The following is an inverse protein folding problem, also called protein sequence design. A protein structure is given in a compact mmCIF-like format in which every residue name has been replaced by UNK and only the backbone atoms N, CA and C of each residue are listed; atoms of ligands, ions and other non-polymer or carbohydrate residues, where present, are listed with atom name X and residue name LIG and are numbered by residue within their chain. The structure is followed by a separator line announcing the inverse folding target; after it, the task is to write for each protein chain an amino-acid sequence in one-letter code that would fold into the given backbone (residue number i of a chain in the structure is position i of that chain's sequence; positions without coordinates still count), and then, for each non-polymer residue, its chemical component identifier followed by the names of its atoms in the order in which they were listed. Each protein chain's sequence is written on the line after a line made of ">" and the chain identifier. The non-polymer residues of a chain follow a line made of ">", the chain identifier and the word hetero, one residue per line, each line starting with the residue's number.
data_IF_184039112095
#
_entry.id   IF_184039112095
#
_cell.length_a   1.000
_cell.length_b   1.000
_cell.length_c   1.000
_cell.angle_alpha   90.00
_cell.angle_beta   90.00
_cell.angle_gamma   90.00
#
_symmetry.space_group_name_H-M   'P 1'
#
loop_
_entity.id
_entity.type
_entity.pdbx_description
1 polymer ?
#
# COMPACT_ATOMS: atom_id res chain seq x y z
N UNK A 1 9.29 1.29 -1.55
CA UNK A 1 8.27 0.26 -1.46
C UNK A 1 7.32 1.20 -0.77
N UNK A 2 5.91 1.19 -1.67
CA UNK A 2 4.54 1.85 -1.47
C UNK A 2 3.82 0.54 -1.24
N UNK A 3 2.95 0.92 -0.38
CA UNK A 3 1.70 0.34 -0.46
C UNK A 3 0.24 1.47 -0.21
N UNK A 4 -0.47 1.09 -1.25
CA UNK A 4 -1.62 2.08 -1.23
C UNK A 4 -2.70 1.39 -0.93
N UNK A 5 -3.54 1.34 0.56
CA UNK A 5 -4.42 0.63 0.69
C UNK A 5 -6.04 1.14 0.20
N UNK A 6 -6.95 0.36 -0.35
CA UNK A 6 -8.52 0.70 -0.82
C UNK A 6 -9.08 1.44 0.32
N UNK A 7 -10.00 1.49 -0.01
CA UNK A 7 -11.54 2.32 0.84
C UNK A 7 -11.40 1.61 2.40
N UNK A 8 -11.14 2.52 3.58
CA UNK A 8 -12.39 1.80 4.98
C UNK A 8 -13.82 2.13 4.69
N UNK A 9 -13.59 0.90 4.65
CA UNK A 9 -15.58 0.72 4.94
C UNK A 9 -16.27 1.36 6.51
N UNK A 10 -16.67 2.60 6.43
CA UNK A 10 -17.45 2.86 7.52
C UNK A 10 -18.64 2.13 7.10
N UNK A 11 -18.74 0.67 7.78
CA UNK A 11 -20.25 0.45 8.55
C UNK A 11 -20.91 1.80 9.09
N UNK A 12 -21.95 2.23 8.43
CA UNK A 12 -23.37 2.78 9.37
C UNK A 12 -23.37 2.41 10.66
N UNK A 13 -23.60 3.10 11.58
CA UNK A 13 -23.67 2.84 12.84
C UNK A 13 -25.02 2.28 12.84
N UNK A 14 -24.99 0.88 13.24
CA UNK A 14 -26.27 0.65 14.06
C UNK A 14 -26.17 0.77 15.83
N UNK A 15 -27.11 1.76 15.93
CA UNK A 15 -26.73 2.29 18.11
C UNK A 15 -26.39 1.14 18.26
N UNK A 16 -25.29 1.05 19.30
CA UNK A 16 -24.91 0.62 20.57
C UNK A 16 -24.49 1.26 21.35
N UNK A 17 -24.57 2.28 22.50
CA UNK A 17 -23.87 2.79 23.48
C UNK A 17 -22.84 1.88 24.21
N UNK A 18 -21.67 1.97 23.34
CA UNK A 18 -20.73 1.37 24.34
C UNK A 18 -19.49 1.00 24.01
N UNK A 19 -17.95 1.24 23.76
CA UNK A 19 -17.01 0.88 23.56
C UNK A 19 -16.80 1.64 21.46
N UNK A 20 -15.69 2.36 21.41
CA UNK A 20 -15.53 3.32 20.43
C UNK A 20 -14.40 2.78 19.56
N UNK A 21 -14.44 1.52 19.46
CA UNK A 21 -14.35 0.85 17.66
C UNK A 21 -14.78 0.84 16.96
N UNK A 22 -14.83 2.10 16.30
CA UNK A 22 -15.08 2.05 14.83
C UNK A 22 -14.44 0.63 14.08
N UNK A 23 -15.01 -0.23 13.43
CA UNK A 23 -14.44 -1.76 12.53
C UNK A 23 -14.10 -0.69 11.48
N UNK A 24 -12.45 -0.84 11.11
CA UNK A 24 -11.85 -0.36 9.70
C UNK A 24 -11.84 -1.61 9.51
N UNK A 25 -12.69 -1.80 8.07
CA UNK A 25 -12.65 -3.05 7.71
C UNK A 25 -11.27 -2.61 6.11
N UNK A 26 -10.52 -3.16 5.49
CA UNK A 26 -10.30 -3.06 4.36
C UNK A 26 -10.62 -3.28 3.26
N UNK A 27 -11.68 -2.59 2.48
CA UNK A 27 -12.22 -3.50 1.18
C UNK A 27 -11.40 -4.23 0.40
N UNK A 28 -10.29 -3.22 -0.29
CA UNK A 28 -9.25 -3.80 -1.25
C UNK A 28 -7.95 -3.00 -0.71
N UNK A 29 -7.32 -3.90 -1.48
CA UNK A 29 -5.49 -3.47 -1.32
C UNK A 29 -5.18 -2.79 -2.81
N UNK A 30 -4.60 -1.67 -3.00
CA UNK A 30 -4.04 -1.32 -4.38
C UNK A 30 -2.45 -1.56 -4.12
N UNK A 31 -1.76 -1.50 -5.25
CA UNK A 31 -0.13 -2.06 -5.24
C UNK A 31 0.12 -1.93 -6.87
N UNK A 32 1.33 -1.21 -6.63
CA UNK A 32 2.21 -1.16 -8.32
C UNK A 32 2.77 -1.84 -8.54
N UNK A 33 3.11 -3.35 -7.77
CA UNK A 33 3.63 -5.09 -7.95
C UNK A 33 4.98 -4.93 -8.37
N UNK A 34 5.26 -3.86 -8.12
CA UNK A 34 7.06 -3.50 -8.06
C UNK A 34 7.75 -4.77 -6.64
N UNK A 35 9.03 -4.94 -6.74
CA UNK A 35 9.23 -5.80 -5.77
C UNK A 35 9.65 -5.75 -4.38
N UNK A 36 9.35 -6.34 -3.46
CA UNK A 36 9.09 -6.40 -2.31
C UNK A 36 8.19 -6.02 -1.53
N UNK A 37 7.87 -4.98 -0.92
CA UNK A 37 6.00 -4.49 -0.06
C UNK A 37 5.69 -4.49 -0.86
N UNK A 38 5.30 -4.13 -2.14
CA UNK A 38 4.31 -3.99 -3.45
C UNK A 38 3.92 -5.52 -3.37
N UNK A 39 4.58 -6.16 -3.73
CA UNK A 39 4.36 -7.70 -3.84
C UNK A 39 3.81 -8.53 -2.48
N UNK A 40 4.62 -8.11 -1.75
CA UNK A 40 4.37 -9.09 -0.37
C UNK A 40 2.67 -8.50 0.25
N UNK A 41 2.60 -7.20 -0.42
CA UNK A 41 1.09 -7.20 0.28
C UNK A 41 -0.41 -7.63 -0.78
N UNK A 42 0.08 -8.12 -2.11
CA UNK A 42 -0.31 -8.32 -3.03
C UNK A 42 -0.50 -9.85 -2.16
N UNK A 43 0.58 -10.55 -1.96
CA UNK A 43 0.47 -12.08 -1.60
C UNK A 43 0.01 -11.75 -0.45
N UNK A 44 -0.52 -11.09 0.71
CA UNK A 44 -1.29 -11.20 1.84
C UNK A 44 -2.70 -11.30 1.31
N UNK A 45 -3.02 -9.98 0.57
CA UNK A 45 -4.15 -9.93 -0.08
C UNK A 45 -4.63 -11.46 -0.29
N UNK A 46 -4.48 -11.92 -1.37
CA UNK A 46 -5.15 -12.85 -1.80
C UNK A 46 -4.97 -14.10 -0.79
N UNK A 47 -4.09 -14.34 -0.32
CA UNK A 47 -3.91 -15.36 1.33
C UNK A 47 -5.36 -14.81 2.17
N UNK A 48 -5.54 -13.68 2.07
CA UNK A 48 -7.18 -13.24 3.33
C UNK A 48 -7.73 -13.29 2.72
N UNK A 49 -7.72 -13.74 1.48
CA UNK A 49 -9.34 -13.18 0.43
C UNK A 49 -9.93 -11.71 0.57
N UNK A 50 -8.67 -11.26 0.39
CA UNK A 50 -8.99 -9.22 0.69
C UNK A 50 -8.98 -9.05 -0.94
N UNK A 51 -9.86 -8.50 -1.56
CA UNK A 51 -9.69 -7.31 -2.70
C UNK A 51 -8.13 -6.88 -3.34
N UNK A 52 -7.84 -7.09 -4.24
CA UNK A 52 -6.32 -6.75 -4.79
C UNK A 52 -6.52 -6.15 -6.02
N UNK A 53 -5.93 -5.05 -6.32
CA UNK A 53 -5.19 -4.51 -7.91
C UNK A 53 -4.59 -3.38 -7.47
N UNK A 54 -4.59 -2.00 -9.00
CA UNK A 54 -2.95 -1.33 -8.86
C UNK A 54 -3.32 -0.85 -10.05
N UNK A 55 -2.53 -0.29 -10.78
CA UNK A 55 -1.98 -0.08 -11.77
C UNK A 55 -0.27 -0.14 -11.52
N UNK A 56 0.07 -1.00 -12.68
CA UNK A 56 1.49 -1.58 -12.86
C UNK A 56 1.93 -0.67 -13.90
N UNK A 57 3.38 -0.81 -14.13
CA UNK A 57 4.14 -0.03 -15.28
C UNK A 57 3.45 -0.87 -16.82
N UNK A 58 3.35 0.08 -18.00
CA UNK A 58 3.60 -0.62 -19.23
C UNK A 58 4.43 -2.10 -19.50
N UNK A 59 3.75 -2.97 -20.36
CA UNK A 59 4.75 -3.92 -20.20
C UNK A 59 4.96 -4.65 -18.82
N UNK A 60 3.62 -4.29 -17.79
CA UNK A 60 3.86 -5.21 -16.80
C UNK A 60 5.38 -5.34 -16.06
N UNK A 61 6.54 -4.23 -16.15
CA UNK A 61 7.53 -4.26 -16.03
C UNK A 61 7.79 -4.10 -14.64
N UNK A 62 8.93 -4.72 -13.93
CA UNK A 62 9.25 -4.70 -12.32
C UNK A 62 10.82 -4.90 -12.46
N UNK A 63 11.46 -4.53 -11.39
CA UNK A 63 13.05 -5.44 -11.23
C UNK A 63 13.10 -6.31 -11.62
N UNK A 64 12.75 -7.12 -11.34
CA UNK A 64 13.27 -8.73 -11.60
C UNK A 64 12.54 -8.88 -13.16
N UNK A 65 11.82 -7.96 -13.93
CA UNK A 65 11.83 -8.15 -15.00
C UNK A 65 9.79 -8.35 -14.99
N UNK A 66 9.52 -9.39 -15.56
CA UNK A 66 7.93 -8.63 -16.03
C UNK A 66 6.79 -9.45 -14.64
N UNK A 67 6.06 -8.57 -14.00
CA UNK A 67 5.17 -8.92 -13.15
C UNK A 67 4.45 -10.02 -13.33
N UNK A 68 3.93 -11.04 -12.46
CA UNK A 68 3.69 -12.56 -12.98
C UNK A 68 2.14 -12.17 -12.90
N UNK A 69 1.18 -12.58 -13.96
CA UNK A 69 -0.60 -12.53 -14.13
C UNK A 69 -1.17 -12.83 -13.14
N UNK A 70 -0.45 -13.64 -11.83
CA UNK A 70 -1.57 -13.94 -10.70
C UNK A 70 -1.82 -12.79 -10.19
N UNK A 71 -0.91 -11.59 -10.64
CA UNK A 71 -1.16 -10.28 -10.21
C UNK A 71 -2.45 -9.44 -10.78
N UNK A 72 -3.70 -9.36 -10.33
CA UNK A 72 -4.60 -8.83 -11.39
C UNK A 72 -4.27 -7.37 -11.22
N UNK A 73 -3.22 -6.88 -12.05
CA UNK A 73 -2.85 -5.45 -12.05
C UNK A 73 -3.25 -4.84 -13.19
N UNK A 74 -3.92 -3.96 -13.47
CA UNK A 74 -4.00 -2.59 -14.56
C UNK A 74 -2.46 -2.15 -15.01
N UNK A 75 -2.07 -2.33 -16.55
CA UNK A 75 -0.95 -1.43 -17.11
C UNK A 75 -1.51 0.03 -17.88
N UNK A 76 -0.41 0.79 -17.01
CA UNK A 76 -0.36 2.28 -17.78
C UNK A 76 -0.31 2.37 -18.88
N UNK A 77 -0.41 3.65 -19.52
CA UNK A 77 -0.32 3.59 -20.90
C UNK A 77 1.07 4.20 -21.20
N UNK A 78 2.14 4.48 -20.07
CA UNK A 78 3.36 4.61 -19.94
C UNK A 78 3.87 3.69 -19.17
N UNK A 79 5.68 3.37 -19.16
CA UNK A 79 6.42 2.67 -18.84
C UNK A 79 6.98 3.51 -17.49
N UNK A 80 6.83 4.67 -17.36
CA UNK A 80 7.15 5.52 -16.46
C UNK A 80 6.57 5.29 -15.11
N UNK A 81 7.34 5.33 -13.80
CA UNK A 81 6.70 4.84 -12.82
C UNK A 81 6.29 5.85 -11.96
N UNK A 82 6.52 6.92 -12.30
CA UNK A 82 5.62 8.63 -11.31
C UNK A 82 3.97 8.47 -11.37
N UNK A 83 3.52 7.55 -12.91
CA UNK A 83 1.97 7.61 -13.89
C UNK A 83 1.12 6.86 -12.98
N UNK A 84 2.11 5.43 -12.57
CA UNK A 84 1.59 4.04 -11.94
C UNK A 84 1.39 4.24 -10.60
N UNK A 85 2.50 5.35 -9.85
CA UNK A 85 2.11 5.84 -8.68
C UNK A 85 1.23 6.93 -8.19
N UNK A 86 0.94 7.63 -9.44
CA UNK A 86 -0.06 8.71 -8.98
C UNK A 86 -1.11 8.45 -9.32
N UNK A 87 -1.80 7.38 -9.77
CA UNK A 87 -3.13 6.41 -10.29
C UNK A 87 -3.69 5.63 -9.45
N UNK A 88 -2.10 4.79 -8.60
CA UNK A 88 -2.21 4.32 -7.00
C UNK A 88 -2.71 4.86 -5.52
N UNK A 89 -2.31 5.97 -5.82
CA UNK A 89 -2.64 7.13 -5.19
C UNK A 89 -4.01 7.76 -4.72
N UNK A 90 -4.19 7.92 -6.55
CA UNK A 90 -5.52 8.58 -7.03
C UNK A 90 -6.89 7.51 -6.71
N UNK A 91 -6.29 6.26 -7.16
CA UNK A 91 -7.29 5.00 -6.78
C UNK A 91 -7.76 4.74 -5.18
N UNK A 92 -6.84 5.10 -4.16
CA UNK A 92 -7.14 5.02 -2.98
C UNK A 92 -7.37 6.07 -2.15
N UNK A 93 -8.01 5.31 -0.97
CA UNK A 93 -8.57 6.47 0.48
C UNK A 93 -7.33 7.27 1.23
N UNK A 94 -6.46 5.45 1.39
CA UNK A 94 -5.35 6.19 2.22
C UNK A 94 -4.60 5.26 1.63
N UNK A 95 -2.63 5.80 2.12
CA UNK A 95 -1.67 4.93 1.66
C UNK A 95 -1.01 4.67 2.67
N UNK A 96 -0.40 3.89 3.02
CA UNK A 96 0.49 3.26 3.73
C UNK A 96 1.58 2.73 3.37
N UNK A 97 3.07 3.42 3.76
CA UNK A 97 4.52 3.49 3.42
C UNK A 97 5.05 2.35 4.56
N UNK A 98 5.30 0.93 3.89
CA UNK A 98 6.92 0.77 5.00
C UNK A 98 7.44 0.61 4.26
N UNK A 99 8.86 1.33 4.80
CA UNK A 99 10.10 1.64 4.58
C UNK A 99 11.26 1.40 5.64
N UNK A 100 12.64 1.37 5.09
CA UNK A 100 13.60 1.76 6.18
C UNK A 100 14.60 2.70 6.13
N UNK A 101 14.79 3.20 6.96
CA UNK A 101 15.48 4.77 7.13
C UNK A 101 15.17 5.56 6.11
N UNK A 102 15.53 6.25 5.19
CA UNK A 102 15.10 7.88 4.63
C UNK A 102 14.44 7.47 3.50
N UNK A 103 13.13 8.22 3.56
CA UNK A 103 12.66 7.97 2.39
C UNK A 103 13.12 8.59 1.25
N UNK A 104 13.23 7.65 -0.13
CA UNK A 104 14.09 8.47 -1.29
C UNK A 104 12.87 7.48 -2.58
N UNK A 105 13.25 7.72 -3.67
CA UNK A 105 12.41 7.35 -5.18
C UNK A 105 11.40 7.21 -4.86
N UNK A 106 10.96 6.42 -5.70
CA UNK A 106 9.48 5.99 -5.66
C UNK A 106 8.88 6.18 -4.02
N UNK A 107 9.43 6.05 -2.66
CA UNK A 107 8.65 6.08 -1.39
C UNK A 107 8.25 7.12 -1.42
N UNK A 108 9.47 8.46 -1.49
CA UNK A 108 9.21 9.86 -1.30
C UNK A 108 8.18 10.45 -2.49
N UNK A 109 8.08 9.77 -3.52
CA UNK A 109 7.18 10.39 -4.67
C UNK A 109 5.94 10.01 -4.16
N UNK A 110 5.76 9.30 -3.61
CA UNK A 110 4.36 8.08 -3.04
C UNK A 110 3.96 9.42 -2.14
N UNK A 111 4.55 9.40 -1.08
CA UNK A 111 4.34 10.27 -0.26
C UNK A 111 3.59 12.16 -0.60
N UNK A 112 4.75 12.06 -1.63
CA UNK A 112 4.24 13.42 -1.99
C UNK A 112 3.00 13.92 -3.12
N UNK A 113 2.68 12.56 -3.54
CA UNK A 113 1.31 12.70 -4.20
C UNK A 113 0.40 12.68 -2.94
N UNK A 114 0.59 11.76 -2.35
CA UNK A 114 -0.45 11.35 -1.09
C UNK A 114 -0.78 12.44 -0.29
N UNK A 115 0.12 13.71 0.10
CA UNK A 115 0.00 15.14 0.31
C UNK A 115 -0.75 15.59 -0.62
N UNK A 116 0.06 16.05 -2.02
CA UNK A 116 -0.52 16.78 -2.75
C UNK A 116 -2.56 16.46 -3.01
N UNK A 117 -2.47 15.54 -2.97
CA UNK A 117 -4.07 14.84 -3.30
C UNK A 117 -5.08 15.15 -1.92
N UNK A 118 -4.27 15.41 -0.90
CA UNK A 118 -4.99 15.83 0.45
C UNK A 118 -5.59 14.31 1.09
N UNK A 119 -4.67 13.29 0.68
CA UNK A 119 -4.89 11.68 1.19
C UNK A 119 -4.14 11.49 2.47
N UNK A 120 -5.18 10.77 3.10
CA UNK A 120 -3.81 9.98 4.11
C UNK A 120 -2.76 9.43 4.51
N UNK A 121 -1.97 9.39 4.85
CA UNK A 121 -0.69 8.49 4.30
C UNK A 121 0.22 8.59 5.89
N UNK A 122 0.25 6.74 6.10
CA UNK A 122 0.89 6.49 7.19
C UNK A 122 2.28 5.75 6.29
N UNK A 123 3.26 6.40 7.61
CA UNK A 123 4.46 5.82 6.73
C UNK A 123 5.03 4.93 8.26
N UNK A 124 5.63 3.98 7.97
CA UNK A 124 6.11 3.26 9.21
C UNK A 124 7.24 2.64 8.95
N UNK A 125 8.39 3.35 9.66
CA UNK A 125 10.16 2.70 9.44
C UNK A 125 10.20 1.28 9.73
N UNK A 126 10.35 0.28 9.44
CA UNK A 126 10.57 -0.80 9.73
C UNK A 126 12.43 -1.39 10.54
N UNK A 127 12.88 -0.37 10.60
CA UNK A 127 13.68 -0.26 11.07
C UNK A 127 13.90 -0.05 12.67
N UNK A 128 12.94 0.96 12.90
CA UNK A 128 12.52 0.87 14.37
C UNK A 128 11.73 -0.31 15.19
N UNK A 129 11.08 -0.71 13.78
CA UNK A 129 10.10 -2.01 14.65
C UNK A 129 11.01 -2.78 15.35
N UNK A 130 11.92 -3.30 14.18
CA UNK A 130 12.97 -4.21 14.44
C UNK A 130 13.65 -4.32 15.53
N UNK A 131 13.40 -3.32 15.60
CA UNK A 131 15.01 -2.29 17.24
C UNK A 131 14.20 -2.77 18.31
N UNK A 132 12.38 -2.14 18.09
CA UNK A 132 11.50 -2.32 19.42
C UNK A 132 11.35 -4.14 19.81
N UNK A 133 11.09 -4.82 18.95
CA UNK A 133 11.06 -6.57 18.89
C UNK A 133 12.27 -6.97 19.55
N UNK A 134 13.72 -6.49 19.39
CA UNK A 134 15.11 -6.99 19.96
C UNK A 134 15.11 -6.65 21.58
N UNK A 135 14.71 -5.25 21.80
CA UNK A 135 14.49 -4.92 22.77
C UNK A 135 13.28 -5.55 23.39
N UNK A 136 12.44 -5.67 23.36
CA UNK A 136 11.34 -6.88 24.09
C UNK A 136 12.16 -8.22 24.00
N UNK A 137 12.86 -8.59 23.13
CA UNK A 137 13.67 -9.88 23.56
C UNK A 137 14.76 -10.23 24.79
N UNK A 138 15.54 -9.28 25.45
CA UNK A 138 16.01 -9.11 26.00
C UNK A 138 15.75 -8.91 27.52
N UNK A 139 14.39 -8.50 27.52
CA UNK A 139 13.64 -8.79 29.10
C UNK A 139 13.25 -9.82 29.13
#
# INVERSE_FOLDING_TARGET
>A
MEAVTGRPFMRERVGSMGGDTIPISIEKIVSGGQTGVDRAELDVAMLLDIPHGGWCPRGRLAEDGRIPDRYDLRECESAEYFVRTERNVEDSDGTLILHRGRLTGGTALTSRYARRRKRPCLKIDLTLAQRASKCRRLL
#
